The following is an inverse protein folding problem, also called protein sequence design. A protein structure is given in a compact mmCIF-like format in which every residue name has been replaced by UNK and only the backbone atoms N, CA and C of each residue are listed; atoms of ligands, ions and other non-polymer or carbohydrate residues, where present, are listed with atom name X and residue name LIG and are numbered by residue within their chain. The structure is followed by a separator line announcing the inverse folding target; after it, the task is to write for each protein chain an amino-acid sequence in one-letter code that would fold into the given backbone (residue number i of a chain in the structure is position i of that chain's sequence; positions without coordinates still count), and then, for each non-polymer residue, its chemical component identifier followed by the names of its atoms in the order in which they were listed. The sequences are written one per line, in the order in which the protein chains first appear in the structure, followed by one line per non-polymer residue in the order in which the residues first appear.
data_IF_091025228133
#
_entry.id   IF_091025228133
#
_cell.length_a   1.000
_cell.length_b   1.000
_cell.length_c   1.000
_cell.angle_alpha   90.00
_cell.angle_beta   90.00
_cell.angle_gamma   90.00
#
_symmetry.space_group_name_H-M   'P 1'
#
loop_
_entity.id
_entity.type
_entity.pdbx_description
1 polymer ?
#
# COMPACT_ATOMS: atom_id res chain seq x y z
N UNK A 1 -30.70 -14.52 -22.62
CA UNK A 1 -29.52 -14.87 -22.70
C UNK A 1 -28.13 -14.21 -22.50
N UNK A 2 -27.18 -13.94 -21.91
CA UNK A 2 -26.18 -13.15 -21.90
C UNK A 2 -25.12 -13.81 -22.27
N UNK A 3 -24.16 -13.70 -23.34
CA UNK A 3 -23.58 -14.36 -24.30
C UNK A 3 -22.30 -14.91 -23.24
N UNK A 4 -21.98 -15.79 -22.31
CA UNK A 4 -20.92 -16.28 -21.57
C UNK A 4 -19.57 -16.58 -22.46
N UNK A 5 -19.04 -15.91 -23.51
CA UNK A 5 -18.46 -15.92 -24.41
C UNK A 5 -16.92 -14.81 -23.90
N UNK A 6 -16.23 -15.58 -23.12
CA UNK A 6 -14.52 -15.33 -22.67
C UNK A 6 -14.17 -14.71 -23.83
N UNK A 7 -14.38 -13.50 -23.68
CA UNK A 7 -12.91 -12.71 -25.04
C UNK A 7 -12.21 -12.58 -24.21
N UNK A 8 -10.58 -12.92 -24.73
CA UNK A 8 -9.47 -13.16 -24.52
C UNK A 8 -8.53 -11.84 -25.47
N UNK A 9 -8.23 -10.85 -24.67
CA UNK A 9 -7.40 -9.78 -25.25
C UNK A 9 -5.78 -10.07 -24.98
N UNK A 10 -5.15 -10.23 -25.97
CA UNK A 10 -3.60 -9.90 -26.31
C UNK A 10 -3.44 -8.62 -26.39
N UNK A 11 -3.18 -7.63 -25.23
CA UNK A 11 -2.27 -6.71 -25.49
C UNK A 11 -1.53 -6.39 -26.25
N UNK A 12 -0.85 -5.29 -27.59
CA UNK A 12 0.24 -5.20 -28.20
C UNK A 12 1.10 -4.68 -27.48
N UNK A 13 1.97 -5.48 -26.81
CA UNK A 13 3.30 -5.18 -25.69
C UNK A 13 4.47 -4.77 -26.64
N UNK A 14 3.98 -2.95 -27.26
CA UNK A 14 5.07 -2.39 -27.98
C UNK A 14 6.50 -2.54 -26.90
N UNK A 15 7.83 -2.93 -27.38
CA UNK A 15 8.78 -3.07 -26.92
C UNK A 15 9.45 -2.12 -26.73
N UNK A 16 8.84 -1.15 -25.79
CA UNK A 16 9.18 0.38 -24.63
C UNK A 16 8.96 0.72 -23.30
N UNK A 17 9.80 0.62 -22.79
CA UNK A 17 9.74 0.17 -21.55
C UNK A 17 8.98 1.31 -19.99
N UNK A 18 7.90 1.63 -21.04
CA UNK A 18 6.95 2.50 -20.65
C UNK A 18 5.48 2.07 -20.97
N UNK A 19 4.54 1.30 -20.27
CA UNK A 19 3.21 1.90 -20.20
C UNK A 19 2.60 0.52 -19.15
N UNK A 20 2.19 0.85 -18.16
CA UNK A 20 1.26 0.04 -16.89
C UNK A 20 2.31 -0.83 -15.77
N UNK A 21 3.27 -0.70 -15.20
CA UNK A 21 3.64 -1.60 -14.18
C UNK A 21 2.96 -0.85 -13.16
N UNK A 22 2.21 -1.89 -12.91
CA UNK A 22 1.33 -1.65 -11.27
C UNK A 22 3.02 -2.11 -10.63
N UNK A 23 2.66 -1.05 -9.33
CA UNK A 23 3.77 -1.39 -8.75
C UNK A 23 3.05 -1.52 -7.17
N UNK A 24 3.35 -2.70 -6.30
CA UNK A 24 2.53 -2.74 -5.29
C UNK A 24 3.62 -2.76 -4.34
N UNK A 25 3.64 -1.54 -3.24
CA UNK A 25 4.25 -1.43 -2.51
C UNK A 25 4.21 -1.89 -0.78
N UNK A 26 4.05 -3.22 -0.32
CA UNK A 26 3.52 -3.15 0.59
C UNK A 26 3.97 -2.98 1.63
N UNK A 27 3.04 -2.35 2.75
CA UNK A 27 3.69 -2.50 4.52
C UNK A 27 3.15 -3.26 5.44
N UNK A 28 3.67 -4.04 5.88
CA UNK A 28 3.17 -5.41 6.56
C UNK A 28 3.82 -4.84 8.04
N UNK A 29 2.24 -4.70 8.96
CA UNK A 29 2.39 -4.50 10.20
C UNK A 29 2.43 -6.34 11.09
N UNK A 30 3.42 -6.29 11.57
CA UNK A 30 3.83 -7.64 12.17
C UNK A 30 3.93 -7.49 13.84
N UNK A 31 3.00 -8.18 14.34
CA UNK A 31 3.06 -7.97 15.85
C UNK A 31 4.10 -8.84 16.13
N UNK A 32 4.55 -8.43 17.43
CA UNK A 32 5.70 -8.85 17.97
C UNK A 32 5.71 -9.08 19.86
N UNK A 33 5.15 -10.55 19.93
CA UNK A 33 5.19 -9.98 21.53
C UNK A 33 6.39 -9.89 22.25
N UNK A 34 5.83 -9.40 23.72
CA UNK A 34 6.58 -9.22 24.41
C UNK A 34 7.88 -10.06 25.37
N UNK A 35 8.76 -9.66 25.53
CA UNK A 35 10.07 -10.83 25.67
C UNK A 35 10.42 -10.93 24.26
N UNK A 36 10.57 -10.30 23.37
CA UNK A 36 11.22 -10.79 22.07
C UNK A 36 11.99 -9.52 21.27
N UNK A 37 12.97 -9.88 20.23
CA UNK A 37 13.60 -8.94 19.22
C UNK A 37 13.63 -8.75 18.37
N UNK A 38 13.26 -8.21 17.42
CA UNK A 38 13.72 -8.33 15.58
C UNK A 38 14.73 -7.47 15.81
N UNK A 39 15.74 -8.66 14.67
CA UNK A 39 17.17 -7.86 14.22
C UNK A 39 17.37 -7.89 12.88
N UNK A 40 17.39 -6.95 12.44
CA UNK A 40 17.47 -6.89 10.63
C UNK A 40 19.72 -6.66 11.07
N UNK A 41 19.87 -7.71 9.97
CA UNK A 41 21.23 -7.71 9.68
C UNK A 41 21.59 -6.89 8.14
N UNK A 42 22.67 -6.09 7.84
CA UNK A 42 22.81 -5.88 6.40
C UNK A 42 23.01 -7.45 5.54
N UNK A 43 23.31 -8.22 5.86
CA UNK A 43 23.78 -9.38 5.20
C UNK A 43 22.99 -10.55 5.72
N UNK A 44 21.92 -11.01 3.89
CA UNK A 44 21.20 -12.43 4.61
C UNK A 44 22.24 -13.58 5.26
N UNK A 45 23.26 -13.19 5.05
CA UNK A 45 24.22 -14.70 5.48
C UNK A 45 24.19 -14.64 6.85
N UNK A 46 24.35 -13.44 7.91
CA UNK A 46 24.58 -13.56 9.06
C UNK A 46 23.32 -13.69 9.57
N UNK A 47 22.02 -13.22 9.57
CA UNK A 47 20.53 -13.75 9.80
C UNK A 47 20.53 -15.13 9.89
N UNK A 48 20.74 -16.07 8.62
CA UNK A 48 20.54 -17.25 8.39
C UNK A 48 21.84 -18.27 9.74
N UNK A 49 23.47 -17.86 9.47
CA UNK A 49 23.74 -17.86 10.64
C UNK A 49 23.13 -17.98 11.83
N UNK A 50 23.07 -17.31 12.45
CA UNK A 50 21.97 -17.02 13.46
C UNK A 50 20.61 -17.75 14.30
N UNK A 51 20.34 -17.77 12.77
CA UNK A 51 18.64 -19.00 12.89
C UNK A 51 19.72 -20.49 13.13
N UNK A 52 20.17 -20.58 12.20
CA UNK A 52 21.00 -22.08 12.01
C UNK A 52 21.62 -22.38 13.63
N UNK A 53 22.31 -21.62 14.10
CA UNK A 53 22.93 -22.08 15.92
C UNK A 53 21.38 -21.91 16.94
N UNK A 54 19.98 -21.53 16.77
CA UNK A 54 18.93 -21.55 17.43
C UNK A 54 19.15 -20.72 18.79
N UNK A 55 19.77 -20.95 19.39
CA UNK A 55 19.79 -20.36 20.58
C UNK A 55 21.59 -19.59 21.08
N UNK A 56 21.16 -18.64 21.46
CA UNK A 56 22.58 -17.77 21.75
C UNK A 56 22.03 -17.55 23.43
N UNK A 57 23.43 -17.79 23.85
CA UNK A 57 23.71 -17.14 25.06
C UNK A 57 24.73 -15.51 25.58
N UNK A 58 23.31 -14.93 26.07
CA UNK A 58 23.63 -13.35 26.16
C UNK A 58 24.13 -13.22 27.25
N UNK A 59 25.13 -11.93 27.34
CA UNK A 59 25.77 -11.97 28.65
C UNK A 59 25.07 -10.45 28.89
N UNK A 60 24.51 -10.32 30.03
CA UNK A 60 23.97 -8.89 30.52
C UNK A 60 25.36 -8.30 30.82
N UNK A 61 25.55 -6.88 30.90
CA UNK A 61 26.62 -6.14 31.79
C UNK A 61 25.62 -5.37 32.59
N UNK A 62 25.50 -5.36 34.15
CA UNK A 62 24.79 -4.11 34.56
C UNK A 62 26.44 -3.13 34.69
N UNK A 63 25.81 -1.77 35.23
CA UNK A 63 27.15 -0.69 35.16
C UNK A 63 27.54 -0.99 36.06
N UNK A 64 29.07 -0.39 35.95
CA UNK A 64 30.10 0.01 36.57
C UNK A 64 30.31 0.04 38.14
N UNK A 65 29.10 -0.36 38.77
CA UNK A 65 29.16 0.20 40.50
C UNK A 65 29.04 -1.04 41.14
N UNK A 66 29.38 -1.91 40.81
CA UNK A 66 29.21 -3.37 41.45
C UNK A 66 30.37 -4.58 41.43
N UNK A 67 31.30 -4.44 42.43
CA UNK A 67 32.34 -5.38 42.49
C UNK A 67 31.70 -6.65 41.87
N UNK A 68 32.38 -7.27 40.86
CA UNK A 68 32.48 -8.79 40.58
C UNK A 68 31.39 -9.82 40.82
N UNK A 69 30.34 -9.61 41.36
CA UNK A 69 28.98 -10.92 41.16
C UNK A 69 28.10 -10.79 40.58
N UNK A 70 28.10 -11.49 39.34
CA UNK A 70 26.77 -11.81 38.80
C UNK A 70 26.94 -10.88 37.54
N UNK A 71 28.22 -11.68 36.15
CA UNK A 71 27.89 -11.71 34.94
C UNK A 71 26.39 -12.83 34.85
N UNK A 72 25.16 -12.03 34.48
CA UNK A 72 24.15 -12.53 34.04
C UNK A 72 24.18 -13.53 33.00
N UNK A 73 23.91 -14.87 32.65
CA UNK A 73 23.88 -15.13 31.57
C UNK A 73 22.27 -15.49 30.87
N UNK A 74 21.97 -15.31 30.06
CA UNK A 74 20.05 -14.98 29.37
C UNK A 74 20.74 -16.14 28.03
N UNK A 75 19.75 -16.86 28.01
CA UNK A 75 19.42 -17.75 27.20
C UNK A 75 18.28 -17.60 26.15
N UNK A 76 18.92 -17.12 24.38
CA UNK A 76 17.91 -16.51 23.72
C UNK A 76 17.06 -17.29 22.53
N UNK A 77 16.43 -17.41 22.23
CA UNK A 77 16.11 -18.12 20.86
C UNK A 77 16.02 -17.50 19.46
N UNK A 78 16.76 -18.00 18.72
CA UNK A 78 16.73 -17.24 17.68
C UNK A 78 15.82 -18.16 16.62
N UNK A 79 14.92 -17.38 15.96
CA UNK A 79 13.94 -17.98 14.97
C UNK A 79 13.83 -16.97 13.12
N UNK A 80 13.01 -17.74 12.29
CA UNK A 80 13.72 -17.09 11.12
C UNK A 80 12.20 -15.83 11.34
N UNK A 81 11.80 -14.71 10.34
CA UNK A 81 10.61 -14.27 10.22
C UNK A 81 9.73 -14.33 9.11
N UNK A 82 8.57 -15.05 9.12
CA UNK A 82 7.63 -15.40 7.74
C UNK A 82 6.90 -14.28 8.04
N UNK A 83 6.44 -13.56 6.97
CA UNK A 83 5.42 -12.63 7.02
C UNK A 83 4.23 -12.91 5.43
N UNK A 84 3.28 -12.53 5.32
CA UNK A 84 2.55 -12.62 4.13
C UNK A 84 2.53 -11.26 3.18
N UNK A 85 2.92 -11.96 1.72
CA UNK A 85 3.05 -10.63 0.76
C UNK A 85 1.99 -10.70 0.02
N UNK A 86 1.59 -9.56 -1.07
CA UNK A 86 0.79 -10.08 -1.93
C UNK A 86 1.52 -10.88 -3.15
N UNK A 87 0.69 -11.81 -3.79
CA UNK A 87 1.22 -12.95 -4.90
C UNK A 87 0.72 -12.13 -6.27
N UNK A 88 -0.18 -11.70 -6.18
CA UNK A 88 -1.22 -11.32 -7.16
C UNK A 88 -2.39 -10.61 -6.80
N UNK A 89 -2.70 -9.93 -7.78
CA UNK A 89 -3.34 -8.96 -7.83
C UNK A 89 -4.32 -8.53 -8.71
N UNK A 90 -5.80 -9.15 -8.74
CA UNK A 90 -6.89 -8.95 -10.08
C UNK A 90 -7.82 -7.88 -10.25
N UNK A 91 -7.91 -6.72 -10.77
CA UNK A 91 -8.62 -5.20 -10.68
C UNK A 91 -9.63 -5.45 -12.30
N UNK A 92 -10.91 -5.53 -11.19
CA UNK A 92 -12.30 -5.75 -12.32
C UNK A 92 -12.50 -4.17 -12.24
N UNK A 93 -12.48 -3.93 -13.75
CA UNK A 93 -13.14 -2.30 -14.51
C UNK A 93 -14.36 -3.22 -15.33
N UNK A 94 -15.26 -2.02 -14.70
CA UNK A 94 -16.74 -2.25 -14.91
C UNK A 94 -16.96 -0.71 -15.07
N UNK A 95 -17.71 -0.48 -16.28
CA UNK A 95 -17.62 0.86 -17.14
C UNK A 95 -19.20 1.39 -16.69
N UNK A 96 -19.51 2.04 -15.82
CA UNK A 96 -20.68 2.70 -15.70
C UNK A 96 -22.29 2.94 -16.58
N UNK A 97 -23.05 2.91 -17.03
CA UNK A 97 -23.83 3.12 -17.97
C UNK A 97 -24.60 4.18 -17.74
N UNK A 98 -24.59 4.82 -16.61
CA UNK A 98 -25.26 5.64 -16.00
C UNK A 98 -24.08 7.73 -15.78
N UNK A 99 -23.10 6.66 -15.80
CA UNK A 99 -22.41 8.17 -15.51
C UNK A 99 -21.33 8.73 -16.64
N UNK A 100 -20.91 9.73 -16.47
CA UNK A 100 -20.13 10.29 -17.74
C UNK A 100 -19.10 11.09 -17.04
N UNK A 101 -18.20 11.03 -17.74
CA UNK A 101 -16.72 12.14 -17.33
C UNK A 101 -16.48 13.39 -18.39
N UNK A 102 -16.71 14.60 -17.94
CA UNK A 102 -16.92 15.73 -18.67
C UNK A 102 -15.36 16.34 -18.70
N UNK A 103 -14.66 16.49 -19.84
CA UNK A 103 -13.17 17.21 -19.15
C UNK A 103 -13.24 18.45 -20.53
N UNK A 104 -11.66 18.76 -20.11
CA UNK A 104 -11.25 20.09 -21.15
C UNK A 104 -13.07 21.07 -20.79
N UNK A 105 -12.64 21.80 -19.48
CA UNK A 105 -14.12 22.47 -18.86
C UNK A 105 -13.05 23.92 -18.89
N UNK A 106 -13.53 25.19 -19.32
CA UNK A 106 -13.52 26.24 -19.14
C UNK A 106 -13.33 27.06 -17.86
N UNK A 107 -12.00 27.85 -17.84
CA UNK A 107 -11.40 28.80 -16.61
C UNK A 107 -12.17 29.63 -16.71
N UNK A 108 -13.42 29.86 -15.85
CA UNK A 108 -14.64 30.95 -16.02
C UNK A 108 -14.12 31.91 -14.89
N UNK A 109 -13.80 31.58 -14.47
CA UNK A 109 -13.43 32.38 -12.69
C UNK A 109 -14.86 32.34 -11.84
N UNK A 110 -15.48 31.76 -12.27
CA UNK A 110 -16.68 31.41 -11.29
C UNK A 110 -16.73 30.24 -10.31
N UNK A 111 -17.44 30.58 -9.00
CA UNK A 111 -17.66 29.34 -8.20
C UNK A 111 -17.71 27.77 -8.87
N UNK A 112 -16.78 26.68 -8.58
CA UNK A 112 -17.18 25.07 -8.73
C UNK A 112 -18.58 25.09 -8.54
N UNK A 113 -19.26 25.06 -8.07
CA UNK A 113 -20.91 24.94 -7.84
C UNK A 113 -21.61 25.58 -8.93
N UNK A 114 -20.99 26.89 -9.09
CA UNK A 114 -21.37 27.05 -9.99
C UNK A 114 -21.40 26.68 -11.76
N UNK A 115 -20.46 26.66 -11.85
CA UNK A 115 -19.96 25.55 -12.72
C UNK A 115 -20.63 23.78 -12.97
N UNK A 116 -20.50 23.42 -11.85
CA UNK A 116 -21.48 22.17 -11.68
C UNK A 116 -22.93 22.17 -12.28
N UNK A 117 -23.44 23.51 -11.49
CA UNK A 117 -24.90 23.87 -11.70
C UNK A 117 -25.10 24.05 -13.50
N UNK A 118 -24.43 24.99 -13.86
CA UNK A 118 -24.40 24.65 -15.46
C UNK A 118 -24.42 23.80 -16.08
N UNK A 119 -23.65 22.78 -15.98
CA UNK A 119 -23.24 21.47 -16.25
C UNK A 119 -24.56 20.79 -16.46
N UNK A 120 -25.20 20.21 -15.07
CA UNK A 120 -26.13 19.75 -15.02
C UNK A 120 -27.40 20.19 -15.62
N UNK A 121 -27.96 21.49 -15.74
CA UNK A 121 -28.60 22.25 -16.19
C UNK A 121 -28.89 21.84 -18.06
N UNK A 122 -26.98 21.76 -18.43
CA UNK A 122 -26.99 21.42 -19.53
C UNK A 122 -27.52 19.85 -19.82
N UNK A 123 -26.52 19.24 -19.15
CA UNK A 123 -27.05 17.73 -19.18
C UNK A 123 -28.63 16.87 -18.92
N UNK A 124 -29.31 17.47 -18.20
CA UNK A 124 -30.83 17.76 -17.46
C UNK A 124 -31.81 17.76 -19.09
N UNK A 125 -31.23 18.29 -20.20
CA UNK A 125 -31.73 18.20 -20.90
C UNK A 125 -31.77 17.27 -22.57
N UNK A 126 -32.98 16.70 -22.77
CA UNK A 126 -33.21 15.55 -23.40
C UNK A 126 -32.67 16.08 -25.16
N UNK A 127 -32.87 17.37 -25.49
CA UNK A 127 -32.33 17.94 -26.38
C UNK A 127 -31.29 17.99 -26.57
N UNK A 128 -30.07 18.06 -25.81
CA UNK A 128 -28.34 17.62 -25.71
C UNK A 128 -28.07 16.27 -25.51
N UNK A 129 -29.39 15.46 -25.57
CA UNK A 129 -28.92 13.67 -25.41
C UNK A 129 -28.63 13.10 -23.75
N UNK A 130 -28.94 14.15 -22.78
CA UNK A 130 -28.61 13.78 -21.63
C UNK A 130 -30.13 13.53 -21.06
N UNK A 131 -30.21 13.62 -19.71
CA UNK A 131 -31.37 13.05 -18.91
C UNK A 131 -31.08 13.58 -17.39
N UNK A 132 -31.98 13.17 -17.21
CA UNK A 132 -32.34 13.64 -15.10
C UNK A 132 -31.13 13.39 -14.22
N UNK A 133 -30.29 14.47 -13.70
CA UNK A 133 -28.93 13.79 -13.13
C UNK A 133 -29.02 13.49 -11.73
N UNK A 134 -28.84 12.71 -11.12
CA UNK A 134 -28.62 11.98 -9.93
C UNK A 134 -27.66 12.85 -9.06
N UNK A 135 -26.50 12.23 -9.57
CA UNK A 135 -25.17 13.41 -9.10
C UNK A 135 -24.45 13.80 -9.85
N UNK A 136 -23.57 14.93 -9.14
CA UNK A 136 -22.51 15.45 -10.00
C UNK A 136 -21.71 16.11 -9.06
N UNK A 137 -20.29 16.20 -9.14
CA UNK A 137 -18.75 16.33 -8.50
C UNK A 137 -17.39 16.29 -9.68
N UNK A 138 -16.79 16.88 -8.94
CA UNK A 138 -15.36 16.83 -9.44
C UNK A 138 -14.54 15.56 -8.87
N UNK A 139 -13.71 15.54 -9.65
CA UNK A 139 -13.14 14.05 -9.41
C UNK A 139 -11.63 14.57 -8.71
N UNK A 140 -11.71 14.35 -7.69
CA UNK A 140 -10.70 14.75 -6.80
C UNK A 140 -9.41 15.05 -7.29
N UNK A 141 -8.55 16.15 -7.47
CA UNK A 141 -7.24 16.54 -8.08
C UNK A 141 -7.22 16.61 -9.31
N UNK A 142 -8.59 16.78 -9.92
CA UNK A 142 -8.55 16.85 -11.62
C UNK A 142 -9.44 17.74 -11.57
N UNK A 143 -9.34 18.20 -13.28
CA UNK A 143 -10.49 19.15 -13.64
C UNK A 143 -11.61 18.89 -14.46
N UNK A 144 -12.13 17.74 -13.84
CA UNK A 144 -12.90 16.68 -14.93
C UNK A 144 -13.99 16.69 -13.72
N UNK A 145 -15.10 16.54 -14.25
CA UNK A 145 -16.67 16.39 -13.67
C UNK A 145 -17.20 15.07 -14.20
N UNK A 146 -17.54 14.12 -13.27
CA UNK A 146 -18.53 13.04 -13.39
C UNK A 146 -19.79 13.82 -13.16
N UNK A 147 -20.55 13.11 -13.72
CA UNK A 147 -21.88 13.70 -14.11
C UNK A 147 -22.84 11.93 -14.04
N UNK A 148 -23.84 11.74 -13.33
CA UNK A 148 -24.53 10.76 -12.87
C UNK A 148 -25.86 10.84 -13.32
N UNK A 149 -26.40 9.95 -14.25
CA UNK A 149 -27.93 10.33 -14.23
C UNK A 149 -28.35 9.24 -13.91
N UNK A 150 -30.25 9.77 -13.19
CA UNK A 150 -30.93 8.69 -12.64
C UNK A 150 -31.24 7.16 -13.94
N UNK A 151 -31.50 7.70 -15.20
CA UNK A 151 -31.88 6.65 -16.03
C UNK A 151 -30.41 5.89 -17.08
N UNK A 152 -30.38 4.50 -16.74
CA UNK A 152 -28.99 3.60 -17.88
C UNK A 152 -29.95 3.86 -19.27
N UNK A 153 -28.47 4.37 -19.54
CA UNK A 153 -28.30 4.67 -21.76
C UNK A 153 -28.76 5.60 -21.46
N UNK A 154 -28.46 6.33 -20.66
CA UNK A 154 -28.12 8.14 -21.27
C UNK A 154 -26.56 7.88 -21.71
N UNK A 155 -25.73 7.67 -20.58
CA UNK A 155 -24.60 7.78 -20.79
C UNK A 155 -23.70 7.20 -22.14
N UNK A 156 -24.43 6.25 -22.81
CA UNK A 156 -23.54 5.44 -24.00
C UNK A 156 -23.43 6.45 -25.14
N UNK A 157 -25.30 7.29 -25.43
CA UNK A 157 -25.21 8.10 -26.69
C UNK A 157 -24.12 9.21 -26.32
N UNK A 158 -23.77 9.86 -24.91
CA UNK A 158 -23.37 10.97 -25.05
C UNK A 158 -21.51 10.50 -25.21
N UNK A 159 -21.15 9.41 -24.74
CA UNK A 159 -20.08 8.80 -24.55
C UNK A 159 -19.77 8.78 -25.86
N UNK A 160 -20.94 8.25 -26.93
CA UNK A 160 -20.64 7.86 -28.77
C UNK A 160 -20.41 9.36 -29.38
N UNK A 161 -20.62 10.40 -28.80
CA UNK A 161 -20.17 11.70 -29.30
C UNK A 161 -18.78 12.17 -29.03
N UNK A 162 -18.62 11.66 -28.18
CA UNK A 162 -17.28 12.04 -27.74
C UNK A 162 -17.00 13.69 -27.52
N UNK A 163 -17.72 14.79 -28.13
CA UNK A 163 -17.10 15.83 -27.70
C UNK A 163 -18.34 16.35 -28.12
N UNK A 164 -19.12 17.58 -26.97
CA UNK A 164 -20.19 18.10 -27.15
C UNK A 164 -20.17 19.88 -26.59
N UNK A 165 -20.27 20.90 -28.15
CA UNK A 165 -20.98 22.47 -27.82
C UNK A 165 -21.95 22.50 -26.55
N UNK A 166 -21.48 22.87 -25.12
CA UNK A 166 -21.98 23.82 -23.96
C UNK A 166 -22.15 25.45 -24.25
N UNK A 167 -23.45 26.00 -23.91
CA UNK A 167 -23.28 27.45 -23.54
C UNK A 167 -23.14 26.97 -22.12
N UNK A 168 -22.18 27.72 -21.83
CA UNK A 168 -21.67 28.06 -20.40
C UNK A 168 -21.53 29.73 -20.02
N UNK A 169 -22.71 30.10 -19.42
CA UNK A 169 -22.83 31.68 -19.07
C UNK A 169 -22.75 32.67 -20.49
N UNK A 170 -22.04 33.26 -20.96
CA UNK A 170 -22.22 33.89 -22.58
C UNK A 170 -21.20 32.91 -22.96
N UNK A 171 -20.26 32.18 -23.05
CA UNK A 171 -19.38 31.40 -24.07
C UNK A 171 -19.61 30.17 -24.57
N UNK A 172 -19.48 30.06 -25.88
CA UNK A 172 -19.39 28.43 -26.23
C UNK A 172 -18.36 28.07 -26.04
N UNK A 173 -18.37 26.49 -25.26
CA UNK A 173 -17.05 26.00 -25.21
C UNK A 173 -17.26 24.41 -25.90
N UNK A 174 -16.33 23.85 -26.08
CA UNK A 174 -16.57 21.87 -26.64
C UNK A 174 -16.30 21.58 -25.14
N UNK A 175 -17.20 20.83 -25.05
CA UNK A 175 -16.84 19.64 -23.97
C UNK A 175 -16.01 18.34 -24.16
N UNK A 176 -15.25 17.85 -23.53
CA UNK A 176 -14.78 16.24 -24.23
C UNK A 176 -15.93 15.30 -23.23
N UNK A 177 -16.22 14.04 -23.70
CA UNK A 177 -17.24 13.12 -23.32
C UNK A 177 -16.37 12.13 -23.15
N UNK A 178 -15.98 11.13 -21.76
CA UNK A 178 -15.56 10.26 -22.11
C UNK A 178 -16.11 9.39 -20.95
N UNK A 179 -16.17 7.66 -21.20
CA UNK A 179 -16.60 6.82 -20.12
C UNK A 179 -16.20 7.14 -18.82
N UNK A 180 -16.90 7.11 -17.57
CA UNK A 180 -16.71 6.44 -16.51
C UNK A 180 -16.05 5.45 -15.90
N UNK A 181 -15.17 4.81 -15.55
CA UNK A 181 -14.51 3.28 -15.21
C UNK A 181 -14.42 3.64 -14.15
N UNK A 182 -14.82 2.46 -13.17
CA UNK A 182 -14.70 2.21 -11.92
C UNK A 182 -13.69 1.03 -11.71
N UNK A 183 -12.89 0.94 -10.55
CA UNK A 183 -12.06 -0.34 -10.89
C UNK A 183 -11.97 -0.54 -8.99
N UNK A 184 -12.47 -2.29 -9.36
CA UNK A 184 -13.05 -2.81 -7.87
C UNK A 184 -11.28 -3.64 -7.83
N UNK A 185 -10.93 -4.07 -6.62
CA UNK A 185 -10.36 -5.34 -6.22
C UNK A 185 -10.77 -6.19 -6.20
N UNK A 186 -10.70 -7.17 -7.22
CA UNK A 186 -11.56 -8.51 -7.61
C UNK A 186 -11.09 -9.81 -6.90
N UNK A 187 -9.79 -9.95 -6.67
CA UNK A 187 -8.81 -10.69 -5.88
C UNK A 187 -7.71 -10.71 -5.40
N UNK A 188 -6.97 -10.79 -4.21
CA UNK A 188 -5.77 -10.52 -3.69
C UNK A 188 -5.37 -11.77 -3.24
N UNK A 189 -4.16 -12.34 -3.84
CA UNK A 189 -3.64 -13.35 -3.13
C UNK A 189 -2.21 -13.02 -2.34
N UNK A 190 -1.77 -13.80 -1.27
CA UNK A 190 -1.31 -13.86 -0.30
C UNK A 190 0.22 -15.10 -0.57
N UNK A 191 1.24 -14.73 -0.29
CA UNK A 191 2.10 -16.03 0.06
C UNK A 191 3.10 -15.72 1.26
N UNK A 192 3.35 -16.97 1.56
CA UNK A 192 4.30 -16.81 3.11
C UNK A 192 5.82 -16.63 1.93
N UNK A 193 6.67 -15.51 3.13
CA UNK A 193 7.66 -15.09 2.60
C UNK A 193 8.95 -14.99 3.23
N UNK A 194 9.75 -15.49 3.80
CA UNK A 194 10.93 -15.15 4.76
C UNK A 194 11.64 -14.02 4.52
N UNK A 195 11.74 -13.45 5.89
CA UNK A 195 12.75 -12.07 5.93
C UNK A 195 14.08 -12.75 5.92
N UNK A 196 14.62 -12.49 4.57
CA UNK A 196 16.10 -13.21 4.24
C UNK A 196 16.97 -12.14 5.61
N UNK A 197 16.96 -11.06 6.23
CA UNK A 197 17.89 -10.18 6.84
C UNK A 197 17.66 -10.12 8.17
N UNK A 198 16.47 -10.98 8.58
CA UNK A 198 15.61 -10.59 9.92
C UNK A 198 15.49 -11.70 10.70
N UNK A 199 15.69 -11.54 11.89
CA UNK A 199 15.88 -12.91 13.19
C UNK A 199 15.07 -12.41 14.27
N UNK A 200 13.75 -12.81 14.78
CA UNK A 200 13.04 -13.18 15.62
C UNK A 200 13.86 -13.42 16.87
N UNK A 201 14.19 -12.76 17.50
CA UNK A 201 14.83 -13.53 19.49
C UNK A 201 13.84 -13.48 20.16
N UNK A 202 13.34 -14.94 20.99
CA UNK A 202 12.63 -14.85 22.24
C UNK A 202 13.26 -15.38 22.83
N UNK A 203 12.49 -15.39 23.87
CA UNK A 203 12.94 -15.45 25.60
C UNK A 203 13.62 -14.78 26.12
N UNK A 204 13.36 -13.39 25.84
CA UNK A 204 14.69 -12.13 26.68
C UNK A 204 13.41 -11.88 27.62
N UNK A 205 14.47 -12.07 29.01
CA UNK A 205 13.61 -11.64 30.17
C UNK A 205 13.91 -10.70 30.88
N UNK A 206 12.48 -9.79 31.27
CA UNK A 206 13.03 -8.60 31.99
C UNK A 206 13.34 -8.07 33.11
N UNK A 207 14.76 -8.32 32.88
CA UNK A 207 16.24 -7.91 34.23
C UNK A 207 16.36 -6.89 33.92
N UNK A 208 16.61 -6.22 32.79
CA UNK A 208 17.43 -4.84 32.12
C UNK A 208 16.28 -3.63 32.07
N UNK A 209 16.88 -2.16 32.08
CA UNK A 209 15.77 -1.52 31.38
C UNK A 209 15.62 -1.17 29.92
N UNK A 210 14.85 -1.02 29.46
CA UNK A 210 14.80 -1.14 27.70
C UNK A 210 15.95 -0.73 26.69
N UNK A 211 16.67 0.45 27.12
CA UNK A 211 18.09 0.66 26.44
C UNK A 211 19.34 0.11 26.38
N UNK A 212 18.92 -0.35 27.87
CA UNK A 212 20.19 -1.25 28.34
C UNK A 212 19.86 -2.72 27.97
N UNK A 213 19.22 -3.36 27.93
CA UNK A 213 18.79 -4.37 26.94
C UNK A 213 18.98 -4.68 25.44
N UNK A 214 18.43 -3.33 25.23
CA UNK A 214 18.69 -3.20 23.30
C UNK A 214 19.76 -3.36 23.17
N UNK A 215 20.73 -2.64 23.89
CA UNK A 215 21.81 -2.19 23.54
C UNK A 215 23.00 -3.71 23.62
N UNK A 216 22.81 -3.67 24.83
CA UNK A 216 23.31 -5.60 24.77
C UNK A 216 23.12 -6.28 24.13
N UNK A 217 21.97 -6.24 23.05
CA UNK A 217 21.39 -7.54 22.19
C UNK A 217 22.69 -7.16 20.91
N UNK A 218 22.60 -5.92 20.98
CA UNK A 218 22.92 -5.58 19.64
C UNK A 218 24.08 -5.50 19.52
N UNK A 219 25.11 -5.61 20.80
CA UNK A 219 26.67 -5.88 21.03
C UNK A 219 26.82 -7.11 20.70
N UNK A 220 25.91 -7.91 21.56
CA UNK A 220 26.26 -9.62 21.16
C UNK A 220 26.14 -10.14 19.85
N UNK A 221 24.92 -9.57 18.83
CA UNK A 221 24.96 -9.92 17.27
C UNK A 221 25.91 -9.24 16.98
N UNK A 222 26.34 -8.12 16.92
CA UNK A 222 27.87 -7.78 15.78
C UNK A 222 28.74 -8.14 16.27
N UNK A 223 29.08 -8.72 17.01
CA UNK A 223 30.41 -9.92 17.61
C UNK A 223 30.48 -11.21 16.28
N UNK A 224 31.33 -10.95 15.67
CA UNK A 224 31.40 -11.84 14.66
C UNK A 224 31.63 -13.28 15.33
N UNK A 225 32.33 -13.18 16.28
CA UNK A 225 32.94 -14.77 17.17
C UNK A 225 31.60 -15.26 17.43
N UNK A 226 30.23 -14.56 17.89
CA UNK A 226 29.13 -15.11 18.36
C UNK A 226 28.42 -15.47 16.66
N UNK A 227 29.05 -15.58 15.61
CA UNK A 227 28.25 -15.65 14.68
C UNK A 227 27.40 -14.71 13.56
N UNK A 228 27.86 -13.59 14.73
CA UNK A 228 27.19 -11.85 14.42
C UNK A 228 27.60 -11.30 12.64
N UNK A 229 27.45 -9.91 12.79
CA UNK A 229 27.63 -8.80 12.06
C UNK A 229 27.04 -7.52 12.04
N UNK A 230 26.78 -6.70 10.98
CA UNK A 230 26.47 -5.50 10.82
C UNK A 230 25.38 -5.62 11.37
N UNK A 231 24.53 -4.82 12.29
CA UNK A 231 23.19 -4.79 12.75
C UNK A 231 22.84 -2.87 11.95
N UNK A 232 21.69 -3.58 11.00
CA UNK A 232 20.94 -2.34 10.50
C UNK A 232 19.80 -1.97 11.49
N UNK A 233 18.73 -2.95 11.78
CA UNK A 233 17.74 -2.07 13.05
C UNK A 233 17.98 -2.78 13.82
N UNK A 234 17.56 -2.97 15.21
CA UNK A 234 16.73 -3.42 16.05
C UNK A 234 15.82 -3.10 17.15
N UNK A 235 14.81 -4.39 17.09
CA UNK A 235 13.58 -3.51 17.95
C UNK A 235 13.41 -4.24 18.83
N UNK A 236 13.29 -3.99 20.29
CA UNK A 236 12.86 -4.92 21.23
C UNK A 236 11.29 -4.58 21.95
N UNK A 237 11.29 -5.44 22.35
CA UNK A 237 9.66 -5.43 23.34
C UNK A 237 9.94 -5.97 24.34
N UNK A 238 9.82 -5.33 25.34
CA UNK A 238 10.03 -5.61 27.05
C UNK A 238 9.06 -6.86 27.11
N UNK A 239 8.74 -7.95 28.44
CA UNK A 239 7.64 -9.06 28.43
C UNK A 239 6.62 -7.82 29.45
N UNK A 240 5.50 -8.78 29.10
CA UNK A 240 4.13 -7.82 29.46
C UNK A 240 3.72 -6.95 28.15
N UNK A 241 4.95 -6.46 27.59
CA UNK A 241 4.60 -5.50 26.38
C UNK A 241 3.71 -6.17 25.06
N UNK A 242 3.24 -5.07 24.12
CA UNK A 242 2.93 -5.06 22.60
C UNK A 242 3.88 -4.75 21.82
N UNK A 243 4.14 -5.00 20.84
CA UNK A 243 5.17 -3.90 19.93
C UNK A 243 4.24 -4.16 18.52
N UNK A 244 4.85 -3.77 17.73
CA UNK A 244 4.17 -3.91 16.02
C UNK A 244 5.47 -3.31 15.21
N UNK A 245 5.99 -4.33 14.17
CA UNK A 245 7.10 -4.16 13.30
C UNK A 245 6.78 -3.62 12.42
N UNK A 246 6.98 -3.04 11.82
CA UNK A 246 6.74 -2.37 10.11
C UNK A 246 7.61 -2.98 9.11
N UNK A 247 7.20 -3.56 8.11
CA UNK A 247 8.36 -4.36 7.35
C UNK A 247 7.95 -3.38 5.90
N UNK A 248 8.79 -3.12 5.17
CA UNK A 248 8.57 -1.99 3.90
C UNK A 248 9.55 -3.28 3.00
N UNK A 249 9.27 -2.83 1.47
CA UNK A 249 10.50 -3.74 0.70
C UNK A 249 11.87 -2.71 0.81
N UNK A 250 12.61 -3.50 1.07
CA UNK A 250 13.86 -3.18 1.12
C UNK A 250 14.24 -2.87 -0.62
N UNK A 251 13.97 -1.76 -0.85
CA UNK A 251 14.71 -0.75 -2.25
C UNK A 251 16.16 -0.33 -2.16
N UNK A 252 16.85 -1.46 -2.27
CA UNK A 252 18.52 -1.37 -1.96
C UNK A 252 18.95 -0.67 -3.09
#
# INVERSE_FOLDING_TARGET
TLPEKKLVFKGLVTNKEDANKLTLTPWIRYPVLGGSALITFEKAEVAQRIIEMKEHVVELSYGEELEELEQCRVRVQAAPVDILLPSALEIGLTRSSRSILVSDLPSLGIPEEALLDKLELFFSKRKNGGGEVESRGFLDNSSQVVLTFVQDGVAEPLIAKGCIQALIGKGKYELKISPCISGDITNLKFQPSRCPRTVLLSGIPDVLGEDPMRDTLEIHFQKASRGGGEVDALAYVPAGRRGVAVFVEDAG
#
